data_IF_611263874906
#
_entry.id   IF_611263874906
#
_cell.length_a   1.000
_cell.length_b   1.000
_cell.length_c   1.000
_cell.angle_alpha   90.00
_cell.angle_beta   90.00
_cell.angle_gamma   90.00
#
_symmetry.space_group_name_H-M   'P 1'
#
loop_
_entity.id
_entity.type
_entity.pdbx_description
1 polymer ?
#
# COMPACT_ATOMS: atom_id res chain seq x y z
N UNK A 1 22.86 17.45 -48.34
CA UNK A 1 21.56 17.70 -47.55
C UNK A 1 21.00 16.20 -47.78
N UNK A 2 21.22 15.56 -46.09
CA UNK A 2 21.52 14.11 -45.54
C UNK A 2 20.52 14.13 -45.40
N UNK A 3 19.11 13.59 -45.34
CA UNK A 3 17.40 12.73 -44.70
C UNK A 3 18.25 12.21 -44.09
N UNK A 4 18.27 12.70 -42.49
CA UNK A 4 17.97 11.38 -41.02
C UNK A 4 16.76 10.64 -41.49
N UNK A 5 16.71 9.24 -41.55
CA UNK A 5 15.44 8.99 -41.22
C UNK A 5 15.40 8.42 -39.76
N UNK A 6 14.46 8.98 -39.05
CA UNK A 6 13.88 8.65 -37.68
C UNK A 6 12.94 7.75 -37.72
N UNK A 7 13.55 6.33 -37.15
CA UNK A 7 13.18 5.02 -36.87
C UNK A 7 12.18 5.15 -36.13
N UNK A 8 10.71 4.96 -35.98
CA UNK A 8 10.07 5.41 -35.40
C UNK A 8 10.24 4.32 -33.93
N UNK A 9 10.47 4.56 -32.61
CA UNK A 9 10.42 3.71 -31.00
C UNK A 9 9.72 2.43 -31.48
N UNK A 10 10.35 1.38 -31.10
CA UNK A 10 9.27 0.04 -30.90
C UNK A 10 8.22 0.23 -30.49
N UNK A 11 6.74 -0.02 -30.10
CA UNK A 11 5.58 0.25 -29.52
C UNK A 11 5.86 -0.18 -28.07
N UNK A 12 5.51 0.39 -27.04
CA UNK A 12 6.02 0.55 -25.97
C UNK A 12 4.68 -0.79 -25.39
N UNK A 13 5.45 -2.16 -25.09
CA UNK A 13 4.54 -3.19 -24.78
C UNK A 13 4.58 -3.07 -23.55
N UNK A 14 2.69 -2.60 -23.27
CA UNK A 14 1.89 -2.97 -21.70
C UNK A 14 2.54 -3.99 -20.70
N UNK A 15 3.21 -4.21 -20.16
CA UNK A 15 3.70 -5.38 -19.44
C UNK A 15 3.29 -5.30 -18.34
N UNK A 16 2.03 -4.69 -17.90
CA UNK A 16 1.09 -4.99 -16.74
C UNK A 16 0.39 -6.25 -17.33
N UNK A 17 0.48 -7.16 -15.74
CA UNK A 17 0.26 -8.20 -16.07
C UNK A 17 -1.63 -8.25 -15.96
N UNK A 18 -2.01 -8.74 -17.16
CA UNK A 18 -3.57 -8.37 -17.47
C UNK A 18 -4.61 -9.01 -16.35
N UNK A 19 -4.37 -10.12 -15.66
CA UNK A 19 -4.51 -10.76 -13.90
C UNK A 19 -3.43 -10.38 -12.78
N UNK A 20 -3.75 -10.35 -11.81
CA UNK A 20 -2.86 -10.12 -10.69
C UNK A 20 -2.71 -11.73 -9.79
N UNK A 21 -1.36 -12.49 -10.01
CA UNK A 21 -0.70 -13.24 -9.40
C UNK A 21 -1.60 -14.10 -8.16
N UNK A 22 -2.21 -14.59 -8.15
CA UNK A 22 -2.92 -15.68 -7.53
C UNK A 22 -2.08 -15.99 -6.11
N UNK A 23 -1.81 -15.01 -5.16
CA UNK A 23 -1.50 -15.28 -3.93
C UNK A 23 -2.62 -16.13 -3.57
N UNK A 24 -2.04 -17.17 -3.38
CA UNK A 24 -3.07 -18.67 -2.76
C UNK A 24 -2.56 -18.93 -1.79
N UNK A 25 -2.93 -19.36 -0.62
CA UNK A 25 -2.51 -19.41 0.60
C UNK A 25 -1.28 -18.46 1.14
N UNK A 26 -2.43 -17.41 1.75
CA UNK A 26 -1.85 -16.86 3.20
C UNK A 26 -2.81 -15.98 3.34
N UNK A 27 -4.01 -16.25 3.36
CA UNK A 27 -5.46 -16.17 4.42
C UNK A 27 -5.72 -16.49 5.38
N UNK A 28 -5.33 -17.79 5.48
CA UNK A 28 -5.35 -18.87 6.75
C UNK A 28 -4.45 -18.53 8.20
N UNK A 29 -3.22 -18.28 7.67
CA UNK A 29 -2.33 -17.56 8.85
C UNK A 29 -3.02 -16.27 9.39
N UNK A 30 -3.36 -15.33 8.49
CA UNK A 30 -4.01 -14.15 9.24
C UNK A 30 -5.21 -14.62 10.24
N UNK A 31 -6.22 -15.13 9.72
CA UNK A 31 -7.38 -15.94 10.77
C UNK A 31 -6.68 -16.13 11.90
N UNK A 32 -5.55 -16.77 12.23
CA UNK A 32 -5.14 -17.24 13.54
C UNK A 32 -4.68 -16.07 14.34
N UNK A 33 -4.08 -15.06 13.14
CA UNK A 33 -3.19 -14.22 14.55
C UNK A 33 -4.38 -12.86 14.84
N UNK A 34 -5.61 -12.43 14.04
CA UNK A 34 -6.53 -11.88 14.40
C UNK A 34 -7.20 -12.76 15.26
N UNK A 35 -7.66 -14.40 15.61
CA UNK A 35 -7.99 -14.86 16.77
C UNK A 35 -7.56 -14.50 17.79
N UNK A 36 -6.33 -14.07 17.99
CA UNK A 36 -5.04 -14.38 18.97
C UNK A 36 -5.02 -12.84 19.64
N UNK A 37 -5.69 -11.94 18.53
CA UNK A 37 -6.11 -10.29 19.20
C UNK A 37 -7.53 -10.31 19.72
N UNK A 38 -8.22 -11.01 19.00
CA UNK A 38 -9.73 -10.81 19.24
C UNK A 38 -10.02 -11.62 20.47
N UNK A 39 -9.12 -11.61 21.63
CA UNK A 39 -9.44 -12.06 22.67
C UNK A 39 -10.63 -11.24 23.14
N UNK A 40 -11.57 -12.46 23.72
CA UNK A 40 -13.23 -11.60 23.63
C UNK A 40 -14.18 -11.48 22.89
N UNK A 41 -14.19 -10.98 21.54
CA UNK A 41 -14.82 -10.75 20.29
C UNK A 41 -15.38 -12.06 19.09
N UNK A 42 -14.48 -13.22 19.80
CA UNK A 42 -14.50 -14.37 19.27
C UNK A 42 -15.74 -15.46 19.27
N UNK A 43 -16.99 -15.07 19.46
CA UNK A 43 -18.34 -15.28 20.22
C UNK A 43 -19.03 -14.76 18.95
N UNK A 44 -18.89 -14.11 17.83
CA UNK A 44 -20.01 -14.09 16.58
C UNK A 44 -20.24 -15.46 16.48
N UNK A 45 -21.12 -16.04 17.65
CA UNK A 45 -22.33 -16.71 17.35
C UNK A 45 -22.87 -16.95 15.59
N UNK A 46 -22.80 -17.97 14.85
CA UNK A 46 -23.51 -18.29 13.77
C UNK A 46 -24.90 -17.04 13.45
N UNK A 47 -25.00 -16.52 12.49
CA UNK A 47 -26.19 -15.36 12.97
C UNK A 47 -27.65 -15.78 13.45
N UNK A 48 -27.16 -14.88 14.77
CA UNK A 48 -28.38 -15.62 15.60
C UNK A 48 -29.70 -15.21 14.75
N UNK A 49 -30.51 -16.69 14.22
CA UNK A 49 -31.69 -16.95 13.76
C UNK A 49 -32.72 -15.54 14.13
N UNK A 50 -32.54 -14.88 15.49
CA UNK A 50 -33.57 -14.29 15.45
C UNK A 50 -33.15 -12.48 14.88
N UNK A 51 -32.04 -12.62 14.45
CA UNK A 51 -31.81 -11.37 13.60
C UNK A 51 -32.48 -11.35 12.11
N UNK A 52 -33.32 -11.54 11.83
CA UNK A 52 -33.52 -11.69 10.56
C UNK A 52 -34.73 -11.05 10.47
N UNK A 53 -35.38 -10.36 11.31
CA UNK A 53 -36.75 -9.62 11.87
C UNK A 53 -37.00 -7.79 11.35
N UNK A 54 -35.52 -7.07 11.69
CA UNK A 54 -35.38 -5.84 11.64
C UNK A 54 -34.49 -5.55 11.17
N UNK A 55 -33.68 -5.60 9.98
CA UNK A 55 -32.09 -5.26 9.49
C UNK A 55 -33.28 -3.85 8.76
N UNK A 56 -33.19 -2.53 9.77
CA UNK A 56 -33.86 -1.38 8.62
C UNK A 56 -32.89 -0.87 7.42
N UNK A 57 -33.18 -0.72 6.36
CA UNK A 57 -32.85 -0.60 4.83
C UNK A 57 -32.35 1.32 5.08
N UNK A 58 -32.37 2.09 6.54
CA UNK A 58 -32.72 3.28 6.25
C UNK A 58 -31.98 3.69 7.99
N UNK A 59 -30.76 4.18 8.06
CA UNK A 59 -30.53 4.87 9.52
C UNK A 59 -31.44 6.46 9.79
N UNK A 60 -31.75 6.26 11.50
CA UNK A 60 -32.49 7.50 11.72
C UNK A 60 -32.37 8.65 11.32
N UNK A 61 -32.53 9.75 11.19
CA UNK A 61 -32.25 11.10 10.80
C UNK A 61 -31.13 11.76 11.51
N UNK A 62 -31.50 11.39 12.91
CA UNK A 62 -30.73 11.87 13.97
C UNK A 62 -29.30 11.51 14.09
N UNK A 63 -29.14 9.96 13.96
CA UNK A 63 -28.04 9.03 14.16
C UNK A 63 -27.58 9.35 12.99
N UNK A 64 -27.57 9.26 11.76
CA UNK A 64 -27.08 9.82 10.45
C UNK A 64 -25.77 10.65 10.89
N UNK A 65 -26.86 11.78 11.24
CA UNK A 65 -26.85 13.43 11.32
C UNK A 65 -25.12 13.17 12.47
N UNK A 66 -25.51 12.38 13.54
CA UNK A 66 -24.32 12.47 14.67
C UNK A 66 -23.05 11.57 14.45
N UNK A 67 -23.20 10.67 13.36
CA UNK A 67 -22.05 9.79 12.80
C UNK A 67 -21.55 9.98 11.80
N UNK A 68 -22.12 10.77 10.91
CA UNK A 68 -21.67 11.69 9.91
C UNK A 68 -20.46 12.73 10.71
N UNK A 69 -20.74 13.50 11.57
CA UNK A 69 -20.10 14.16 12.33
C UNK A 69 -18.83 13.61 12.70
N UNK A 70 -18.92 12.86 13.61
CA UNK A 70 -18.19 11.71 14.43
C UNK A 70 -17.28 11.10 12.84
N UNK A 71 -17.81 10.77 12.28
CA UNK A 71 -16.75 10.26 11.16
C UNK A 71 -15.75 11.09 10.30
N UNK A 72 -16.47 12.80 10.02
CA UNK A 72 -15.52 13.56 9.81
C UNK A 72 -15.02 14.02 10.47
N UNK A 73 -14.87 14.26 11.66
CA UNK A 73 -14.35 14.56 12.36
C UNK A 73 -12.96 13.37 12.87
N UNK A 74 -13.03 12.19 13.07
CA UNK A 74 -12.40 11.14 13.14
C UNK A 74 -11.20 11.09 11.45
N UNK A 75 -11.85 11.32 10.36
CA UNK A 75 -11.42 11.59 9.04
C UNK A 75 -10.04 12.66 9.18
N UNK A 76 -10.68 13.73 9.75
CA UNK A 76 -9.60 14.73 9.85
C UNK A 76 -8.37 14.69 10.71
N UNK A 77 -8.69 14.22 11.98
CA UNK A 77 -7.95 13.47 12.47
C UNK A 77 -6.97 12.74 11.75
N UNK A 78 -7.16 11.49 11.17
CA UNK A 78 -6.40 10.70 10.03
C UNK A 78 -5.47 11.32 9.06
N UNK A 79 -6.03 12.00 8.20
CA UNK A 79 -5.26 12.39 7.31
C UNK A 79 -3.86 12.73 7.53
N UNK A 80 -2.61 12.56 6.83
CA UNK A 80 -1.62 13.04 7.31
C UNK A 80 -1.34 14.46 7.08
N UNK A 81 -0.49 14.63 8.00
CA UNK A 81 -0.09 16.52 7.86
C UNK A 81 1.04 16.74 6.48
N UNK A 82 0.94 17.98 6.36
CA UNK A 82 1.54 18.22 5.07
C UNK A 82 3.06 17.98 5.39
N UNK A 83 3.63 18.30 7.04
CA UNK A 83 5.01 17.81 7.28
C UNK A 83 5.26 16.50 7.71
N UNK A 84 4.46 15.72 7.73
CA UNK A 84 4.30 14.19 7.56
C UNK A 84 4.82 14.14 6.50
N UNK A 85 4.05 14.49 5.30
CA UNK A 85 4.30 13.87 4.08
C UNK A 85 5.93 14.87 3.69
N UNK A 86 6.34 15.76 4.04
CA UNK A 86 7.64 16.45 3.73
C UNK A 86 8.40 15.48 4.38
N UNK A 87 8.37 14.48 5.54
CA UNK A 87 9.26 13.86 6.56
C UNK A 87 9.44 12.60 5.77
N UNK A 88 8.46 11.89 4.95
CA UNK A 88 8.35 10.67 3.79
C UNK A 88 9.25 10.94 3.09
N UNK A 89 9.22 12.26 2.22
CA UNK A 89 10.15 12.18 1.11
C UNK A 89 11.04 12.68 1.72
N UNK A 90 11.59 12.98 2.58
CA UNK A 90 13.16 13.07 3.16
C UNK A 90 13.99 12.03 2.97
N UNK A 91 12.89 11.44 4.15
CA UNK A 91 13.47 9.76 4.44
C UNK A 91 13.73 8.88 2.74
N UNK A 92 12.90 9.23 1.93
CA UNK A 92 13.26 8.04 0.62
C UNK A 92 14.84 9.01 0.16
N UNK A 93 14.44 10.35 -0.29
CA UNK A 93 15.77 11.26 -0.65
C UNK A 93 16.98 10.62 0.30
N UNK A 94 16.94 10.47 1.57
CA UNK A 94 18.02 9.85 2.08
C UNK A 94 18.28 8.91 1.96
N UNK A 95 17.61 7.55 1.86
CA UNK A 95 17.61 6.12 1.16
C UNK A 95 18.65 5.67 0.29
N UNK A 96 17.73 7.07 -0.73
CA UNK A 96 18.27 7.21 -2.26
C UNK A 96 19.88 7.24 -1.98
N UNK A 97 20.12 8.45 -1.29
CA UNK A 97 21.57 9.22 -1.60
C UNK A 97 22.42 7.96 -0.59
N UNK A 98 22.32 6.86 0.33
CA UNK A 98 22.66 5.77 0.73
C UNK A 98 22.68 4.78 -0.31
N UNK A 99 22.23 4.71 -1.21
CA UNK A 99 21.92 3.25 -2.24
C UNK A 99 23.04 3.70 -3.25
N UNK A 100 22.79 5.57 -3.83
CA UNK A 100 24.01 5.70 -4.89
C UNK A 100 25.33 6.22 -4.13
N UNK A 101 25.65 6.01 -2.93
CA UNK A 101 27.17 6.09 -2.25
C UNK A 101 27.80 4.50 -2.37
N UNK A 102 26.79 3.90 -1.45
CA UNK A 102 27.03 2.32 -1.18
C UNK A 102 27.05 1.47 -2.74
N UNK A 103 26.54 1.63 -3.43
CA UNK A 103 26.78 0.88 -5.28
C UNK A 103 26.30 2.20 -6.26
N UNK A 104 27.68 2.48 -6.34
CA UNK A 104 27.72 3.45 -7.35
C UNK A 104 27.55 2.60 -8.95
N UNK A 105 26.94 3.51 -9.81
CA UNK A 105 26.47 2.87 -11.22
C UNK A 105 26.14 1.74 -11.51
N UNK A 106 25.16 1.02 -9.89
CA UNK A 106 23.87 0.23 -9.95
C UNK A 106 22.83 0.76 -10.72
N UNK A 107 22.40 1.90 -10.82
CA UNK A 107 20.95 2.06 -11.21
C UNK A 107 19.94 2.38 -10.05
N UNK A 108 20.08 1.96 -8.95
CA UNK A 108 18.93 1.54 -7.82
C UNK A 108 18.19 2.90 -7.46
N UNK A 109 16.99 3.15 -7.25
CA UNK A 109 15.74 3.98 -7.76
C UNK A 109 15.14 3.44 -6.54
N UNK A 110 15.31 4.22 -5.12
CA UNK A 110 13.97 4.18 -4.07
C UNK A 110 12.51 4.93 -5.10
N UNK A 111 11.55 4.40 -4.82
CA UNK A 111 9.79 4.78 -4.80
C UNK A 111 9.16 4.50 -3.61
N UNK A 112 8.44 5.50 -3.51
CA UNK A 112 7.26 5.37 -2.27
C UNK A 112 6.49 4.54 -2.62
N UNK A 113 5.38 3.62 -2.27
CA UNK A 113 4.13 2.71 -2.57
C UNK A 113 3.17 2.71 -1.81
N UNK A 114 2.53 1.90 -1.51
CA UNK A 114 1.25 1.37 -0.89
C UNK A 114 0.25 2.65 -0.05
N UNK A 115 0.30 3.10 1.60
CA UNK A 115 -0.51 3.51 1.92
C UNK A 115 0.42 5.33 1.83
N UNK A 116 1.56 5.10 1.67
CA UNK A 116 2.27 6.53 1.94
C UNK A 116 2.08 7.02 0.64
N UNK A 117 1.33 6.73 -0.70
CA UNK A 117 1.14 7.62 -1.54
C UNK A 117 -0.21 7.26 -2.42
N UNK A 118 -0.93 6.60 -1.70
CA UNK A 118 -2.66 5.81 -1.96
C UNK A 118 -3.99 6.93 -1.92
N UNK A 119 -3.14 7.58 -0.52
CA UNK A 119 -3.86 8.49 0.05
C UNK A 119 -4.89 8.05 1.55
N UNK A 120 -4.52 6.74 1.50
CA UNK A 120 -5.13 6.08 2.89
C UNK A 120 -3.85 5.60 3.48
N UNK A 121 -2.99 6.13 4.01
CA UNK A 121 -1.64 6.59 4.95
C UNK A 121 -2.60 7.55 6.14
N UNK A 122 -1.94 6.99 7.13
CA UNK A 122 -2.26 8.24 8.36
C UNK A 122 -1.09 8.82 9.33
N UNK A 123 -0.90 9.41 9.81
CA UNK A 123 0.45 10.04 10.73
C UNK A 123 0.82 8.88 11.09
N UNK A 124 0.48 7.59 11.38
CA UNK A 124 1.02 6.11 12.51
C UNK A 124 1.33 5.45 10.93
N UNK A 125 1.13 5.34 10.14
CA UNK A 125 1.41 4.86 9.11
C UNK A 125 2.60 4.85 9.02
N UNK A 126 3.12 3.12 8.60
CA UNK A 126 4.62 2.86 8.40
C UNK A 126 5.03 3.57 6.65
N UNK A 127 6.13 3.85 6.10
CA UNK A 127 6.73 3.82 4.77
C UNK A 127 6.91 2.90 4.49
N UNK A 128 6.42 2.83 2.93
CA UNK A 128 6.28 1.50 1.90
C UNK A 128 7.51 1.97 0.91
N UNK A 129 8.67 1.43 0.89
CA UNK A 129 9.75 1.94 -0.37
C UNK A 129 9.83 0.38 -1.10
N UNK A 130 9.41 0.60 -2.48
CA UNK A 130 9.87 -0.50 -3.49
C UNK A 130 11.39 0.29 -4.30
N UNK A 131 12.28 -0.50 -3.99
CA UNK A 131 13.81 -0.70 -5.20
C UNK A 131 13.92 -1.13 -6.17
N UNK A 132 13.71 0.22 -6.94
CA UNK A 132 14.29 -0.91 -8.74
C UNK A 132 15.69 -0.38 -9.09
N UNK A 133 15.92 -1.68 -9.69
CA UNK A 133 17.46 -1.65 -10.37
C UNK A 133 17.53 -2.68 -11.75
N UNK A 134 18.21 -2.31 -12.14
CA UNK A 134 18.57 -3.52 -13.74
C UNK A 134 19.69 -3.98 -13.07
N UNK A 135 20.44 -4.20 -11.76
CA UNK A 135 21.15 -4.84 -11.47
C UNK A 135 20.87 -6.24 -10.87
N UNK A 136 21.30 -7.50 -11.50
CA UNK A 136 20.94 -8.88 -11.68
C UNK A 136 22.45 -9.24 -10.71
N UNK A 137 22.41 -9.34 -9.45
CA UNK A 137 23.80 -10.16 -8.56
C UNK A 137 23.15 -11.40 -7.99
N UNK A 138 22.66 -12.27 -8.63
CA UNK A 138 22.44 -13.39 -8.29
C UNK A 138 23.23 -14.46 -7.03
N UNK A 139 24.96 -13.82 -7.02
CA UNK A 139 25.62 -14.32 -5.96
C UNK A 139 25.16 -13.65 -4.34
N UNK A 140 24.95 -12.49 -4.88
CA UNK A 140 24.62 -11.53 -3.52
C UNK A 140 23.56 -11.58 -3.30
N UNK A 141 22.06 -12.11 -4.09
CA UNK A 141 21.11 -12.46 -3.79
C UNK A 141 20.53 -10.67 -3.63
N UNK A 142 20.56 -10.11 -4.86
CA UNK A 142 20.56 -8.72 -5.69
C UNK A 142 19.65 -9.17 -6.73
N UNK A 143 18.11 -10.01 -6.29
CA UNK A 143 17.47 -10.41 -7.64
C UNK A 143 16.16 -9.30 -7.39
N UNK A 144 15.30 -9.06 -8.96
CA UNK A 144 14.28 -8.23 -8.75
C UNK A 144 13.12 -8.66 -7.76
N UNK A 145 12.85 -8.16 -6.49
CA UNK A 145 12.05 -8.30 -5.56
C UNK A 145 12.08 -8.47 -3.86
N UNK A 146 12.58 -7.70 -3.22
CA UNK A 146 12.53 -7.92 -2.09
C UNK A 146 11.43 -7.51 -1.16
N UNK A 147 10.55 -7.84 -0.31
CA UNK A 147 9.58 -7.28 0.01
C UNK A 147 9.95 -6.94 1.50
N UNK A 148 10.64 -5.99 1.71
CA UNK A 148 10.67 -5.40 3.50
C UNK A 148 9.29 -4.93 4.31
N UNK A 149 8.75 -5.96 4.87
CA UNK A 149 7.39 -5.35 5.38
C UNK A 149 7.64 -6.09 6.97
#
# INVERSE_FOLDING_TARGET
MIKRNRATPPPVTDRSLAHKPSGGERFHEIWEEVEMGLGDYATLSSPDERSKEFITDRIDDKYETSLTFELNDLYQKLIPSPESYEMRLKFLAKIQHILDLEWPNRDITAHLFGSTVNGLGSLGSDVDICLTTPWDDRIRGVSNMHILA
#
